data_IF_052258744396
#
_entry.id   IF_052258744396
#
_cell.length_a   1.000
_cell.length_b   1.000
_cell.length_c   1.000
_cell.angle_alpha   90.00
_cell.angle_beta   90.00
_cell.angle_gamma   90.00
#
_symmetry.space_group_name_H-M   'P 1'
#
loop_
_entity.id
_entity.type
_entity.pdbx_description
1 polymer ?
#
# COMPACT_ATOMS: atom_id res chain seq x y z
N UNK A 1 -39.39 -18.47 8.78
CA UNK A 1 -38.18 -18.88 9.81
C UNK A 1 -36.60 -18.17 9.60
N UNK A 2 -36.38 -17.11 9.73
CA UNK A 2 -34.80 -17.20 9.29
C UNK A 2 -34.21 -18.09 10.76
N UNK A 3 -33.23 -18.73 10.04
CA UNK A 3 -32.25 -19.34 11.18
C UNK A 3 -30.80 -18.28 11.41
N UNK A 4 -30.88 -17.92 12.72
CA UNK A 4 -30.01 -17.04 13.11
C UNK A 4 -28.19 -18.15 13.20
N UNK A 5 -27.48 -18.14 12.63
CA UNK A 5 -25.94 -18.51 12.79
C UNK A 5 -25.60 -17.91 13.58
N UNK A 6 -25.24 -18.60 15.31
CA UNK A 6 -24.80 -17.74 16.16
C UNK A 6 -23.46 -17.73 15.75
N UNK A 7 -22.63 -16.89 16.19
CA UNK A 7 -21.15 -16.65 15.87
C UNK A 7 -20.98 -17.08 17.43
N UNK A 8 -20.45 -18.01 18.06
CA UNK A 8 -19.35 -18.57 19.28
C UNK A 8 -18.67 -20.19 19.18
N UNK A 9 -17.27 -19.85 18.59
CA UNK A 9 -16.34 -20.35 19.05
C UNK A 9 -15.27 -20.24 17.98
N UNK A 10 -14.69 -18.85 18.45
CA UNK A 10 -12.71 -18.95 18.29
C UNK A 10 -12.26 -18.65 19.46
N UNK A 11 -12.91 -19.13 20.49
CA UNK A 11 -11.51 -19.00 21.77
C UNK A 11 -10.80 -20.21 21.73
N UNK A 12 -9.28 -19.81 21.98
CA UNK A 12 -8.28 -20.81 22.12
C UNK A 12 -7.80 -21.50 21.31
N UNK A 13 -6.89 -20.67 20.89
CA UNK A 13 -5.42 -21.30 20.23
C UNK A 13 -4.31 -20.02 20.35
N UNK A 14 -3.59 -19.05 20.95
CA UNK A 14 -3.25 -18.40 21.27
C UNK A 14 -2.13 -18.38 22.78
N UNK A 15 -2.16 -19.89 22.89
CA UNK A 15 -0.68 -19.67 23.50
C UNK A 15 0.27 -21.32 23.22
N UNK A 16 0.94 -21.18 22.52
CA UNK A 16 1.91 -22.09 22.43
C UNK A 16 2.89 -22.03 21.29
N UNK A 17 3.81 -20.39 21.29
CA UNK A 17 5.04 -20.16 20.66
C UNK A 17 5.56 -19.08 20.89
N UNK A 18 6.13 -19.54 22.49
CA UNK A 18 6.99 -18.79 23.05
C UNK A 18 8.28 -19.47 24.27
N UNK A 19 8.75 -20.27 23.01
CA UNK A 19 9.77 -21.35 23.64
C UNK A 19 10.18 -22.28 22.17
N UNK A 20 11.34 -21.04 21.40
CA UNK A 20 12.40 -22.21 20.65
C UNK A 20 13.00 -21.17 20.05
N UNK A 21 14.08 -20.26 21.00
CA UNK A 21 14.75 -19.21 20.12
C UNK A 21 16.14 -19.64 21.18
N UNK A 22 16.97 -20.73 21.39
CA UNK A 22 17.84 -21.27 22.09
C UNK A 22 18.73 -22.35 20.97
N UNK A 23 18.81 -22.45 19.73
CA UNK A 23 19.58 -23.39 19.74
C UNK A 23 20.88 -22.78 18.80
N UNK A 24 21.96 -22.41 18.33
CA UNK A 24 22.90 -22.13 17.68
C UNK A 24 22.59 -22.72 15.93
N UNK A 25 22.08 -21.66 15.23
CA UNK A 25 21.89 -21.51 14.16
C UNK A 25 22.74 -20.49 13.55
N UNK A 26 23.62 -20.70 12.69
CA UNK A 26 24.08 -19.86 12.12
C UNK A 26 23.53 -18.70 11.72
N UNK A 27 24.07 -17.36 11.85
CA UNK A 27 23.57 -15.95 11.55
C UNK A 27 23.50 -16.43 10.03
N UNK A 28 22.26 -16.89 9.17
CA UNK A 28 21.87 -16.31 7.49
C UNK A 28 21.89 -14.90 7.89
N UNK A 29 23.19 -14.57 7.50
CA UNK A 29 23.54 -13.00 6.62
C UNK A 29 22.27 -12.94 6.18
N UNK A 30 21.11 -12.08 6.96
CA UNK A 30 19.89 -11.30 5.74
C UNK A 30 20.82 -10.91 4.85
N UNK A 31 20.17 -10.90 3.61
CA UNK A 31 21.07 -10.37 2.30
C UNK A 31 20.50 -8.86 2.28
N UNK A 32 21.44 -8.29 2.32
CA UNK A 32 21.84 -6.61 2.22
C UNK A 32 20.49 -6.19 1.96
N UNK A 33 19.32 -6.79 0.28
CA UNK A 33 18.81 -6.51 -0.07
C UNK A 33 17.15 -6.75 0.78
N UNK A 34 17.15 -7.55 1.58
CA UNK A 34 16.32 -7.57 2.88
C UNK A 34 16.01 -6.60 3.71
N UNK A 35 17.19 -6.16 4.44
CA UNK A 35 17.50 -5.27 5.38
C UNK A 35 16.79 -4.33 4.71
N UNK A 36 17.06 -3.48 3.58
CA UNK A 36 16.69 -2.19 2.93
C UNK A 36 15.65 -2.22 2.50
N UNK A 37 14.63 -3.67 2.19
CA UNK A 37 13.72 -3.16 2.11
C UNK A 37 13.06 -3.47 3.50
N UNK A 38 13.37 -4.07 4.39
CA UNK A 38 12.65 -4.31 5.71
C UNK A 38 12.71 -2.68 6.53
N UNK A 39 13.91 -1.66 6.58
CA UNK A 39 14.25 -0.44 6.68
C UNK A 39 13.23 0.76 5.77
N UNK A 40 12.85 0.62 4.50
CA UNK A 40 11.77 1.60 4.02
C UNK A 40 10.49 1.07 4.26
N UNK A 41 10.19 -0.58 4.37
CA UNK A 41 8.40 -0.55 4.66
C UNK A 41 8.13 -1.05 6.32
N UNK A 42 9.30 -0.99 7.32
CA UNK A 42 8.78 -1.63 8.37
C UNK A 42 9.84 -0.21 9.16
N UNK A 43 10.66 -0.11 9.20
CA UNK A 43 11.26 1.02 10.06
C UNK A 43 10.69 2.68 9.94
N UNK A 44 10.07 3.21 11.07
CA UNK A 44 10.14 4.25 11.22
C UNK A 44 10.61 5.48 10.39
N UNK A 45 12.30 5.97 10.71
CA UNK A 45 12.38 6.54 9.84
C UNK A 45 12.92 6.49 8.28
N UNK A 46 13.35 5.09 8.19
CA UNK A 46 12.82 4.38 6.70
C UNK A 46 11.29 4.95 5.89
N UNK A 47 10.69 4.54 6.79
CA UNK A 47 9.20 5.30 6.30
C UNK A 47 9.52 6.64 5.85
N UNK A 48 9.52 7.69 6.97
CA UNK A 48 9.54 8.88 6.47
C UNK A 48 10.79 9.77 5.32
N UNK A 49 11.84 8.66 5.64
CA UNK A 49 12.98 9.02 4.40
C UNK A 49 12.62 8.76 3.02
N UNK A 50 11.49 7.77 2.82
CA UNK A 50 11.10 7.93 1.75
C UNK A 50 9.60 8.07 1.23
N UNK A 51 8.97 8.68 2.23
CA UNK A 51 8.09 9.57 2.22
C UNK A 51 8.73 11.12 1.70
N UNK A 52 9.56 11.39 2.17
CA UNK A 52 10.33 13.23 1.62
C UNK A 52 10.62 13.09 0.43
N UNK A 53 11.00 11.62 0.17
CA UNK A 53 11.76 11.25 -1.55
C UNK A 53 10.49 11.47 -2.54
N UNK A 54 9.59 10.69 -1.99
CA UNK A 54 8.44 10.37 -2.74
C UNK A 54 7.50 12.11 -2.97
N UNK A 55 7.27 12.65 -1.97
CA UNK A 55 7.07 14.45 -1.98
C UNK A 55 7.86 14.90 -2.82
N UNK A 56 8.92 14.78 -2.72
CA UNK A 56 10.05 15.85 -3.86
C UNK A 56 10.10 15.09 -5.06
N UNK A 57 9.71 13.88 -5.33
CA UNK A 57 10.10 13.15 -6.61
C UNK A 57 8.40 13.17 -7.28
N UNK A 58 7.28 13.52 -6.82
CA UNK A 58 6.06 13.53 -7.38
C UNK A 58 5.73 15.05 -7.30
N UNK A 59 6.19 15.41 -6.80
CA UNK A 59 5.45 17.45 -7.03
C UNK A 59 4.39 17.17 -6.12
N UNK A 60 4.45 16.29 -4.68
CA UNK A 60 3.17 16.28 -3.57
C UNK A 60 2.82 17.83 -3.06
N UNK A 61 3.91 18.65 -2.86
CA UNK A 61 4.19 19.77 -2.60
C UNK A 61 3.28 21.27 -3.00
N UNK A 62 2.85 21.19 -4.17
CA UNK A 62 2.06 21.80 -5.25
C UNK A 62 0.65 21.71 -5.04
N UNK A 63 0.09 20.59 -4.46
CA UNK A 63 -1.41 19.88 -4.31
C UNK A 63 -1.97 20.97 -3.37
N UNK A 64 -3.13 21.50 -3.76
CA UNK A 64 -3.47 22.50 -2.79
C UNK A 64 -4.48 21.81 -2.06
N UNK A 65 -4.50 22.44 -0.32
CA UNK A 65 -4.81 22.06 1.14
C UNK A 65 -5.87 21.90 1.00
N UNK A 66 -7.02 22.07 -0.14
CA UNK A 66 -8.76 21.53 0.10
C UNK A 66 -8.42 19.84 -0.32
N UNK A 67 -7.47 19.93 -1.49
CA UNK A 67 -7.56 18.58 -2.15
C UNK A 67 -6.54 17.41 -1.22
N UNK A 68 -5.72 18.09 -0.36
CA UNK A 68 -4.94 17.35 0.77
C UNK A 68 -6.04 16.95 1.50
N UNK A 69 -7.11 17.74 1.73
CA UNK A 69 -8.05 17.87 3.07
C UNK A 69 -8.68 16.66 2.50
N UNK A 70 -9.25 16.95 1.36
CA UNK A 70 -9.89 15.99 0.84
C UNK A 70 -9.84 14.48 0.55
N UNK A 71 -8.33 14.54 0.59
CA UNK A 71 -8.13 12.91 -0.27
C UNK A 71 -7.62 12.27 1.68
N UNK A 72 -7.51 13.21 2.71
CA UNK A 72 -7.37 12.55 4.04
C UNK A 72 -8.75 12.58 4.55
N UNK A 73 -9.45 13.37 4.18
CA UNK A 73 -11.08 12.71 4.70
C UNK A 73 -11.32 11.37 4.91
N UNK A 74 -11.41 11.40 2.90
CA UNK A 74 -11.66 10.18 2.48
C UNK A 74 -10.29 8.71 3.15
N UNK A 75 -9.68 8.71 3.46
CA UNK A 75 -8.64 7.68 3.45
C UNK A 75 -9.25 7.28 5.30
N UNK A 76 -9.28 8.70 6.15
CA UNK A 76 -9.63 8.46 7.21
C UNK A 76 -11.39 7.38 7.59
N UNK A 77 -12.28 7.66 6.63
CA UNK A 77 -13.29 6.90 6.59
C UNK A 77 -13.08 5.27 6.20
N UNK A 78 -12.29 5.41 4.85
CA UNK A 78 -12.14 3.54 4.41
C UNK A 78 -11.11 3.44 5.63
N UNK A 79 -10.02 4.15 6.54
CA UNK A 79 -9.14 3.38 7.70
C UNK A 79 -10.52 2.91 9.04
N UNK A 80 -11.05 3.85 9.09
CA UNK A 80 -12.28 3.71 10.05
C UNK A 80 -12.99 2.29 9.73
N UNK A 81 -13.57 1.95 8.35
CA UNK A 81 -14.42 1.00 8.18
C UNK A 81 -13.29 -0.11 8.21
N UNK A 82 -12.09 -0.43 7.90
CA UNK A 82 -11.12 -1.23 8.45
C UNK A 82 -10.69 -1.57 9.75
N UNK A 83 -11.12 -0.67 10.93
CA UNK A 83 -10.72 -0.71 12.42
C UNK A 83 -9.35 -0.42 12.30
N UNK A 84 -9.08 0.20 11.35
CA UNK A 84 -7.61 0.66 11.45
C UNK A 84 -7.23 2.42 11.84
N UNK A 85 -5.78 2.43 12.81
CA UNK A 85 -5.40 3.93 13.16
C UNK A 85 -4.88 4.40 11.84
N UNK A 86 -4.83 5.79 11.23
CA UNK A 86 -3.79 6.22 10.48
C UNK A 86 -2.75 7.12 11.06
N UNK A 87 -2.43 6.79 12.35
CA UNK A 87 -1.28 7.77 12.89
C UNK A 87 0.04 7.30 12.04
N UNK A 88 0.16 6.16 12.10
CA UNK A 88 1.10 5.68 11.07
C UNK A 88 1.41 6.29 9.28
N UNK A 89 -0.15 6.67 8.98
CA UNK A 89 -0.14 6.70 7.41
C UNK A 89 0.53 7.64 6.48
N UNK A 90 0.78 7.57 6.13
CA UNK A 90 0.76 8.92 4.94
C UNK A 90 0.19 9.02 3.41
N UNK A 91 -0.16 10.15 3.12
CA UNK A 91 -0.63 10.18 1.72
C UNK A 91 0.03 11.47 1.00
N UNK A 92 -0.07 11.24 0.02
CA UNK A 92 0.55 11.95 -1.28
C UNK A 92 -0.56 12.49 -2.40
N UNK A 93 -0.74 13.49 -2.61
CA UNK A 93 -1.41 13.89 -3.73
C UNK A 93 -0.30 14.73 -5.01
N UNK A 94 0.22 13.96 -5.61
CA UNK A 94 1.26 14.06 -7.06
C UNK A 94 0.44 15.35 -8.01
N UNK A 95 1.30 16.45 -8.38
CA UNK A 95 1.38 17.35 -9.28
C UNK A 95 1.08 16.49 -11.16
N UNK A 96 0.83 15.36 -11.00
CA UNK A 96 0.45 14.34 -12.25
C UNK A 96 -0.90 14.68 -12.57
N UNK A 97 -1.21 15.39 -13.68
CA UNK A 97 -2.31 14.80 -14.58
C UNK A 97 -3.63 13.77 -14.99
N UNK A 98 -2.53 12.83 -15.57
CA UNK A 98 -3.03 11.43 -15.33
C UNK A 98 -3.33 10.82 -14.27
N UNK A 99 -4.50 9.84 -14.54
CA UNK A 99 -5.17 9.34 -13.56
C UNK A 99 -4.18 8.53 -13.15
N UNK A 100 -4.16 8.71 -11.67
CA UNK A 100 -3.60 7.10 -10.92
C UNK A 100 -3.80 7.61 -9.50
N UNK A 101 -3.59 5.67 -9.29
CA UNK A 101 -3.28 6.03 -7.74
C UNK A 101 -2.64 4.92 -7.57
N UNK A 102 -1.68 4.81 -5.95
CA UNK A 102 -1.23 3.41 -5.68
C UNK A 102 -0.44 3.51 -4.38
N UNK A 103 -0.42 2.23 -3.97
CA UNK A 103 0.58 2.15 -2.26
C UNK A 103 2.01 1.77 -2.76
N UNK A 104 2.67 2.69 -1.63
CA UNK A 104 4.04 2.60 -1.61
C UNK A 104 4.32 1.37 -0.44
N UNK A 105 5.12 0.68 -0.27
CA UNK A 105 5.45 -0.43 0.96
C UNK A 105 5.00 0.42 2.41
N UNK A 106 5.06 0.52 3.25
CA UNK A 106 5.10 1.40 4.97
C UNK A 106 4.02 2.27 5.04
N UNK A 107 2.75 1.66 4.24
CA UNK A 107 1.45 2.63 4.54
C UNK A 107 1.48 3.92 3.66
N UNK A 108 2.32 4.19 2.71
CA UNK A 108 2.16 5.41 2.00
C UNK A 108 1.57 5.09 0.69
N UNK A 109 0.77 6.38 1.07
CA UNK A 109 -0.86 6.40 -0.45
C UNK A 109 0.00 7.50 -1.80
N UNK A 110 -0.39 7.57 -2.38
CA UNK A 110 -0.08 8.41 -3.59
C UNK A 110 -1.64 8.25 -4.43
N UNK A 111 -2.01 9.29 -4.65
CA UNK A 111 -2.98 9.90 -5.80
C UNK A 111 -2.51 11.14 -6.33
N UNK A 112 -2.94 10.76 -7.29
CA UNK A 112 -2.70 12.18 -8.36
C UNK A 112 -3.33 13.14 -8.62
N UNK A 113 -3.07 14.04 -9.17
CA UNK A 113 -4.21 15.24 -9.05
C UNK A 113 -5.08 15.01 -10.04
N UNK A 114 -4.67 14.64 -11.49
CA UNK A 114 -6.01 13.72 -12.15
C UNK A 114 -6.94 12.90 -11.78
N UNK A 115 -6.51 12.12 -10.87
CA UNK A 115 -7.37 11.40 -10.10
C UNK A 115 -8.71 12.36 -9.13
N UNK A 116 -8.02 12.94 -7.98
CA UNK A 116 -8.26 13.83 -7.27
C UNK A 116 -9.42 14.61 -8.13
N UNK A 117 -9.32 15.27 -9.71
CA UNK A 117 -9.89 16.33 -10.09
C UNK A 117 -11.14 15.48 -10.59
N UNK A 118 -11.09 14.04 -10.98
CA UNK A 118 -11.88 13.17 -11.75
C UNK A 118 -13.18 12.50 -10.98
N UNK A 119 -12.53 11.85 -9.60
CA UNK A 119 -13.44 11.18 -8.81
C UNK A 119 -14.45 12.11 -7.85
N UNK A 120 -15.74 11.65 -7.74
CA UNK A 120 -16.01 11.99 -5.95
C UNK A 120 -15.63 11.32 -5.25
N UNK A 121 -16.14 11.64 -3.86
CA UNK A 121 -16.08 11.41 -2.59
C UNK A 121 -16.23 9.95 -2.69
N UNK A 122 -16.94 9.41 -3.06
CA UNK A 122 -17.58 7.97 -3.22
C UNK A 122 -16.66 7.17 -3.75
N UNK A 123 -16.60 7.27 -5.16
CA UNK A 123 -15.45 7.00 -5.85
C UNK A 123 -13.75 6.77 -5.73
N UNK A 124 -13.80 7.88 -4.91
CA UNK A 124 -12.37 8.00 -3.86
C UNK A 124 -12.17 7.41 -3.01
N UNK A 125 -13.17 6.74 -1.90
CA UNK A 125 -13.18 6.06 -1.13
C UNK A 125 -12.61 4.29 -1.50
N UNK A 126 -13.70 4.37 -3.23
CA UNK A 126 -13.44 2.71 -4.16
C UNK A 126 -11.79 2.66 -4.26
N UNK A 127 -11.16 3.51 -4.82
CA UNK A 127 -10.07 3.39 -5.37
C UNK A 127 -8.97 3.31 -3.86
N UNK A 128 -9.43 4.29 -2.50
CA UNK A 128 -8.74 4.18 -1.37
C UNK A 128 -8.98 3.14 -0.57
N UNK A 129 -9.78 2.15 -0.76
CA UNK A 129 -9.92 1.07 -0.65
C UNK A 129 -9.18 -0.30 -1.10
N UNK A 130 -9.39 -0.32 -2.76
CA UNK A 130 -8.71 -0.88 -2.99
C UNK A 130 -7.06 -0.72 -2.87
N UNK A 131 -6.25 0.47 -3.10
CA UNK A 131 -4.66 0.85 -2.09
C UNK A 131 -4.51 0.13 -0.92
N UNK A 132 -5.37 0.44 -0.02
CA UNK A 132 -5.45 0.01 1.17
C UNK A 132 -5.37 -1.73 1.22
N UNK A 133 -5.87 -2.24 0.43
CA UNK A 133 -5.88 -3.91 0.18
C UNK A 133 -4.92 -4.79 -0.30
N UNK A 134 -4.15 -3.47 -1.41
CA UNK A 134 -2.81 -3.98 -1.66
C UNK A 134 -1.51 -3.95 -0.34
N UNK A 135 -1.90 -2.60 0.88
CA UNK A 135 -1.28 -2.93 1.93
C UNK A 135 -0.90 -3.81 2.69
N UNK A 136 -2.40 -4.33 3.14
CA UNK A 136 -3.04 -4.96 4.16
C UNK A 136 -2.20 -6.02 3.53
N UNK A 137 -2.63 -6.85 2.50
CA UNK A 137 -2.00 -7.87 1.95
C UNK A 137 -0.74 -7.90 1.54
N UNK A 138 0.17 -6.96 1.72
CA UNK A 138 1.38 -7.07 1.48
C UNK A 138 1.87 -6.79 0.02
N UNK A 139 0.81 -6.94 -1.06
CA UNK A 139 0.99 -6.58 -2.16
C UNK A 139 2.80 -6.26 -3.32
N UNK A 140 3.19 -5.00 -2.39
CA UNK A 140 4.03 -3.98 -3.01
C UNK A 140 5.10 -4.45 -2.51
N UNK A 141 5.56 -4.96 -1.10
CA UNK A 141 6.58 -5.65 -0.68
C UNK A 141 6.89 -7.06 -1.35
N UNK A 142 5.72 -7.84 -1.61
CA UNK A 142 5.91 -8.95 -2.53
C UNK A 142 6.13 -9.27 -3.97
N UNK A 143 5.39 -7.75 -4.36
CA UNK A 143 6.12 -7.20 -5.85
C UNK A 143 7.68 -7.20 -5.99
N UNK A 144 8.31 -6.42 -5.02
CA UNK A 144 9.52 -6.59 -5.14
C UNK A 144 10.47 -7.72 -5.05
N UNK A 145 9.84 -8.28 -3.92
CA UNK A 145 10.90 -9.60 -3.45
C UNK A 145 10.63 -10.80 -4.49
N UNK A 146 9.53 -10.62 -5.31
CA UNK A 146 9.64 -11.80 -6.70
C UNK A 146 10.48 -11.02 -7.91
N UNK A 147 10.65 -9.70 -7.80
CA UNK A 147 11.63 -8.83 -8.72
C UNK A 147 13.14 -9.73 -8.39
N UNK A 148 13.33 -10.50 -9.82
CA UNK A 148 15.32 -10.74 -9.43
C UNK A 148 15.64 -9.35 -9.76
N UNK A 149 15.33 -8.90 -10.39
CA UNK A 149 16.16 -7.27 -10.92
C UNK A 149 16.02 -6.35 -9.54
N UNK A 150 14.70 -6.06 -9.46
CA UNK A 150 14.27 -5.09 -8.06
C UNK A 150 15.63 -5.76 -6.66
N UNK A 151 15.24 -6.61 -6.58
CA UNK A 151 16.32 -7.54 -5.74
C UNK A 151 17.66 -7.33 -5.64
N UNK A 152 18.22 -7.89 -6.77
CA UNK A 152 19.78 -7.68 -7.09
C UNK A 152 19.88 -5.93 -6.94
N UNK A 153 19.27 -5.14 -7.16
CA UNK A 153 19.50 -3.60 -6.70
C UNK A 153 19.28 -2.78 -5.46
N UNK A 154 18.29 -3.77 -4.68
CA UNK A 154 18.27 -3.78 -3.04
C UNK A 154 19.47 -4.29 -2.70
N UNK A 155 20.20 -5.17 -3.41
CA UNK A 155 21.56 -5.73 -2.20
C UNK A 155 22.97 -4.80 -2.70
N UNK A 156 22.73 -4.11 -4.18
CA UNK A 156 23.54 -3.21 -4.18
C UNK A 156 23.63 -2.08 -3.36
N UNK A 157 22.42 -1.60 -3.33
CA UNK A 157 22.00 -0.42 -2.27
C UNK A 157 22.24 -1.27 -0.93
N UNK A 158 22.10 -2.07 -0.59
CA UNK A 158 23.12 -2.43 0.90
C UNK A 158 24.12 -2.51 1.03
N UNK A 159 24.71 -3.11 0.05
CA UNK A 159 26.59 -3.10 0.04
C UNK A 159 27.09 -1.57 -0.26
N UNK A 160 26.59 -0.46 -0.24
CA UNK A 160 27.00 0.78 -0.54
C UNK A 160 26.72 1.24 0.69
N UNK A 161 26.22 1.22 2.31
CA UNK A 161 25.68 1.26 3.30
C UNK A 161 27.30 1.63 4.01
N UNK A 162 27.58 2.81 4.31
CA UNK A 162 28.48 3.37 5.45
C UNK A 162 28.26 2.75 6.90
N UNK A 163 28.90 2.67 7.62
CA UNK A 163 27.89 2.27 9.01
C UNK A 163 27.83 3.56 9.89
N UNK A 164 27.61 4.84 9.04
CA UNK A 164 27.47 5.98 9.46
C UNK A 164 25.66 6.70 8.58
N UNK A 165 25.37 5.82 7.74
CA UNK A 165 24.54 6.00 6.69
C UNK A 165 23.39 5.72 6.46
N UNK A 166 21.91 6.02 6.55
CA UNK A 166 21.06 5.50 6.06
C UNK A 166 20.79 4.41 4.55
N UNK A 167 20.09 3.91 4.39
CA UNK A 167 19.42 3.39 2.38
C UNK A 167 19.40 4.56 1.94
N UNK A 168 19.15 4.73 0.24
CA UNK A 168 18.88 5.57 -0.25
C UNK A 168 17.78 5.79 -0.60
N UNK A 169 16.85 6.25 -0.53
CA UNK A 169 15.07 6.00 -0.68
C UNK A 169 15.33 6.35 -2.57
N UNK A 170 16.22 6.44 -2.98
CA UNK A 170 15.94 6.75 -4.33
C UNK A 170 16.41 4.87 -5.23
N UNK A 171 17.38 4.38 -4.51
CA UNK A 171 18.07 3.45 -4.83
C UNK A 171 16.78 2.68 -4.59
N UNK A 172 15.89 2.57 -3.53
CA UNK A 172 14.46 1.70 -3.08
C UNK A 172 13.47 1.88 -4.08
N UNK A 173 13.56 2.93 -4.53
CA UNK A 173 12.38 3.79 -5.21
C UNK A 173 12.61 3.20 -6.92
N UNK A 174 13.81 3.03 -7.52
CA UNK A 174 14.21 2.03 -8.43
C UNK A 174 13.64 1.39 -8.24
N UNK A 175 13.98 -0.04 -7.30
CA UNK A 175 13.99 -1.22 -7.12
C UNK A 175 11.98 -1.36 -7.21
N UNK A 176 11.44 -0.53 -6.32
CA UNK A 176 10.09 -0.42 -6.73
C UNK A 176 9.55 0.13 -8.26
N UNK A 177 9.76 0.70 -9.19
CA UNK A 177 9.78 1.08 -10.26
C UNK A 177 10.06 -0.23 -11.50
N UNK A 178 10.69 -0.91 -10.82
CA UNK A 178 10.92 -2.81 -11.75
C UNK A 178 10.26 -3.80 -11.05
N UNK A 179 9.51 -3.33 -10.16
CA UNK A 179 8.37 -4.51 -9.62
C UNK A 179 6.99 -4.17 -10.50
N UNK A 180 6.35 -5.44 -10.33
CA UNK A 180 5.31 -5.37 -11.07
C UNK A 180 4.11 -6.34 -10.04
N UNK A 181 2.50 -5.59 -9.54
CA UNK A 181 1.42 -6.27 -8.79
C UNK A 181 0.95 -7.55 -10.23
N UNK A 182 0.59 -8.31 -9.64
CA UNK A 182 -0.35 -9.65 -10.66
C UNK A 182 -1.44 -9.44 -10.44
N UNK A 183 -2.14 -10.04 -11.80
CA UNK A 183 -3.51 -9.90 -12.11
C UNK A 183 -3.98 -10.64 -10.68
N UNK A 184 -3.75 -11.75 -10.19
CA UNK A 184 -3.97 -12.38 -8.96
C UNK A 184 -4.28 -11.35 -7.89
N UNK A 185 -3.64 -10.47 -7.68
CA UNK A 185 -3.21 -9.67 -6.70
C UNK A 185 -3.82 -8.71 -6.30
N UNK A 186 -4.42 -7.62 -8.25
CA UNK A 186 -5.18 -7.27 -8.61
C UNK A 186 -6.75 -7.31 -7.71
N UNK A 187 -7.26 -8.98 -8.49
CA UNK A 187 -8.49 -9.53 -8.23
C UNK A 187 -8.43 -9.83 -6.64
N UNK A 188 -7.56 -9.66 -5.83
CA UNK A 188 -7.64 -10.08 -4.54
C UNK A 188 -7.95 -8.62 -3.60
N UNK A 189 -7.10 -7.86 -4.14
CA UNK A 189 -7.70 -6.25 -3.41
C UNK A 189 -8.99 -6.01 -4.17
N UNK A 190 -9.53 -5.77 -5.24
CA UNK A 190 -10.41 -6.03 -5.45
C UNK A 190 -11.55 -6.58 -4.68
N UNK A 191 -11.73 -7.77 -4.68
CA UNK A 191 -12.52 -8.60 -3.64
C UNK A 191 -12.39 -7.78 -2.07
N UNK A 192 -11.27 -7.87 -1.55
CA UNK A 192 -11.11 -7.39 0.01
C UNK A 192 -11.28 -5.97 -0.16
N UNK A 193 -11.05 -5.29 -0.87
CA UNK A 193 -12.49 -3.80 -0.92
C UNK A 193 -13.68 -3.77 -1.30
N UNK A 194 -14.01 -4.44 -2.00
CA UNK A 194 -15.68 -4.84 -2.16
C UNK A 194 -16.42 -5.21 -0.87
N UNK A 195 -15.54 -6.30 -0.25
CA UNK A 195 -15.75 -6.87 1.18
C UNK A 195 -16.10 -5.90 2.35
N UNK A 196 -14.78 -5.15 2.43
CA UNK A 196 -14.74 -4.08 3.53
C UNK A 196 -15.72 -2.77 3.04
N UNK A 197 -16.24 -2.53 1.92
CA UNK A 197 -17.28 -1.41 1.77
C UNK A 197 -18.81 -2.04 1.84
N UNK A 198 -19.27 -2.93 1.54
CA UNK A 198 -20.42 -4.06 1.28
C UNK A 198 -20.35 -4.13 2.95
N UNK A 199 -19.90 -4.38 4.02
CA UNK A 199 -19.33 -4.58 4.98
C UNK A 199 -20.25 -3.59 6.52
N UNK A 200 -20.12 -2.23 5.39
CA UNK A 200 -20.34 -0.80 5.92
C UNK A 200 -21.52 -0.21 5.16
N UNK A 201 -22.30 -0.57 4.82
CA UNK A 201 -23.70 -0.70 4.27
C UNK A 201 -23.10 0.60 2.86
N UNK A 202 -21.60 0.46 2.21
CA UNK A 202 -21.62 1.41 1.40
C UNK A 202 -22.04 0.96 0.03
N UNK A 203 -22.37 1.59 -0.84
CA UNK A 203 -23.62 1.54 -2.32
C UNK A 203 -22.10 0.37 -3.66
N UNK A 204 -22.28 -0.19 -3.70
CA UNK A 204 -21.06 -1.07 -4.12
C UNK A 204 -21.51 -0.78 -5.97
N UNK A 205 -22.88 -0.36 -6.01
CA UNK A 205 -22.44 0.20 -7.71
C UNK A 205 -21.98 1.54 -7.88
N UNK A 206 -21.28 2.24 -6.58
CA UNK A 206 -20.46 3.49 -6.94
C UNK A 206 -19.46 2.61 -7.73
N UNK A 207 -18.85 1.95 -6.98
CA UNK A 207 -17.82 0.77 -7.65
C UNK A 207 -17.60 0.19 -8.88
N UNK A 208 -18.80 -0.53 -9.07
CA UNK A 208 -19.33 -1.28 -10.84
C UNK A 208 -19.36 0.07 -11.97
N UNK A 209 -19.67 1.41 -11.34
CA UNK A 209 -19.62 2.79 -12.64
C UNK A 209 -18.71 3.20 -12.46
N UNK A 210 -17.67 3.16 -11.70
CA UNK A 210 -16.00 3.65 -11.53
C UNK A 210 -15.37 2.84 -12.74
N UNK A 211 -15.62 1.19 -12.31
CA UNK A 211 -14.78 0.60 -13.11
C UNK A 211 -15.24 1.12 -14.97
N UNK A 212 -16.86 0.85 -15.02
CA UNK A 212 -17.16 1.17 -16.42
C UNK A 212 -16.69 2.73 -16.68
N UNK A 213 -16.82 3.35 -16.28
CA UNK A 213 -16.31 4.77 -16.32
C UNK A 213 -14.66 4.91 -16.43
N UNK A 214 -13.71 4.17 -16.12
CA UNK A 214 -12.53 4.00 -16.47
C UNK A 214 -12.09 3.59 -17.82
N UNK A 215 -12.57 2.17 -17.48
CA UNK A 215 -12.40 1.23 -19.18
C UNK A 215 -13.05 2.25 -19.91
N UNK A 216 -14.57 3.06 -20.02
CA UNK A 216 -14.48 3.40 -21.19
C UNK A 216 -13.38 4.65 -21.63
N UNK A 217 -12.66 5.50 -20.52
CA UNK A 217 -11.99 6.63 -20.44
C UNK A 217 -10.47 5.99 -20.77
N UNK A 218 -9.98 5.01 -20.50
CA UNK A 218 -8.65 4.72 -20.45
C UNK A 218 -8.51 3.40 -21.19
N UNK A 219 -9.76 2.57 -21.54
CA UNK A 219 -9.48 1.70 -22.01
C UNK A 219 -9.56 0.31 -21.00
N UNK A 220 -8.60 -1.02 -21.30
CA UNK A 220 -8.45 -1.72 -20.22
C UNK A 220 -7.55 -1.68 -19.59
N UNK A 221 -7.34 -1.77 -18.50
CA UNK A 221 -6.57 -1.49 -17.72
C UNK A 221 -5.42 -2.69 -17.24
N UNK A 222 -4.04 -2.39 -17.98
CA UNK A 222 -3.36 -3.39 -17.83
C UNK A 222 -3.00 -4.06 -16.37
N UNK A 223 -3.90 -5.27 -15.87
CA UNK A 223 -3.10 -5.72 -14.81
C UNK A 223 -1.86 -6.18 -14.79
#
# INVERSE_FOLDING_TARGET
>A
MRKIISVKQWGGWVLSLLLMWLVGGSVCQAGSGDEVLAYFSANASGRQELYEFAVAKLGADKASDSDKARVQRNLQQVANMAGLSTEDWRFLVSDNSKFNAYALPGYIFVITQGAVDELTDEEMQVILAHELAHEMLGHPTAAIKRSPMSMKYLRRAGKKKDSSKAYSPADYWEAMEMSVVRKQEEKAADIWAAELLSAHDFDLTVAINLWEKLRSKYGDIPY
#
